data_IF_602887577625
#
_entry.id   IF_602887577625
#
_cell.length_a   1.000
_cell.length_b   1.000
_cell.length_c   1.000
_cell.angle_alpha   90.00
_cell.angle_beta   90.00
_cell.angle_gamma   90.00
#
_symmetry.space_group_name_H-M   'P 1'
#
loop_
_entity.id
_entity.type
_entity.pdbx_description
1 polymer ?
#
# COMPACT_ATOMS: atom_id res chain seq x y z
N UNK A 1 -14.68 11.19 -27.67
CA UNK A 1 -14.00 10.13 -27.31
C UNK A 1 -14.62 9.78 -27.38
N UNK A 2 -13.89 8.34 -28.10
CA UNK A 2 -14.63 7.04 -28.80
C UNK A 2 -13.77 5.87 -28.62
N UNK A 3 -13.03 5.92 -28.03
CA UNK A 3 -11.54 4.32 -27.89
C UNK A 3 -10.62 4.91 -26.97
N UNK A 4 -10.44 3.24 -26.47
CA UNK A 4 -9.56 3.19 -25.41
C UNK A 4 -8.29 4.15 -25.48
N UNK A 5 -7.69 3.83 -26.90
CA UNK A 5 -6.54 4.65 -27.13
C UNK A 5 -6.62 6.34 -27.04
N UNK A 6 -7.87 7.17 -27.71
CA UNK A 6 -8.03 7.95 -26.99
C UNK A 6 -8.35 8.70 -25.58
N UNK A 7 -9.13 7.40 -24.89
CA UNK A 7 -8.79 8.09 -23.29
C UNK A 7 -7.50 7.92 -22.65
N UNK A 8 -6.50 7.02 -22.97
CA UNK A 8 -5.28 7.00 -22.90
C UNK A 8 -4.43 8.02 -22.99
N UNK A 9 -4.41 8.56 -24.16
CA UNK A 9 -3.91 9.76 -25.03
C UNK A 9 -4.13 10.90 -23.88
N UNK A 10 -5.70 11.54 -24.26
CA UNK A 10 -6.19 12.52 -23.05
C UNK A 10 -5.78 12.17 -21.74
N UNK A 11 -6.19 11.34 -20.70
CA UNK A 11 -5.58 11.10 -19.68
C UNK A 11 -3.70 11.55 -19.06
N UNK A 12 -3.25 10.90 -20.31
CA UNK A 12 -1.54 11.17 -20.20
C UNK A 12 -1.51 12.77 -20.53
N UNK A 13 -2.34 13.79 -21.59
CA UNK A 13 -2.33 14.89 -21.42
C UNK A 13 -2.19 15.53 -20.38
N UNK A 14 -3.55 15.35 -19.53
CA UNK A 14 -4.00 15.64 -18.58
C UNK A 14 -2.45 15.56 -17.29
N UNK A 15 -1.81 14.54 -17.17
CA UNK A 15 -1.13 14.14 -16.48
C UNK A 15 0.62 14.69 -16.14
N UNK A 16 0.47 15.17 -18.22
CA UNK A 16 1.60 15.77 -18.60
C UNK A 16 1.77 17.77 -18.04
N UNK A 17 0.23 17.96 -17.96
CA UNK A 17 -0.09 19.42 -18.05
C UNK A 17 -0.08 19.51 -16.50
N UNK A 18 -0.04 18.91 -15.36
CA UNK A 18 -0.02 18.66 -14.09
C UNK A 18 1.42 18.34 -13.10
N UNK A 19 2.01 17.89 -14.09
CA UNK A 19 3.28 16.97 -13.59
C UNK A 19 4.23 17.69 -12.61
N UNK A 20 4.35 19.16 -12.96
CA UNK A 20 5.20 19.77 -11.83
C UNK A 20 4.34 20.80 -10.83
N UNK A 21 3.04 20.32 -11.02
CA UNK A 21 2.21 21.77 -10.57
C UNK A 21 1.34 21.06 -9.51
N UNK A 22 1.44 20.71 -7.95
CA UNK A 22 1.20 20.41 -6.55
C UNK A 22 -0.21 20.50 -6.78
N UNK A 23 -0.62 21.98 -6.80
CA UNK A 23 -2.21 22.87 -6.67
C UNK A 23 -2.74 22.50 -7.73
N UNK A 24 -2.42 22.18 -9.31
CA UNK A 24 -3.32 21.21 -10.21
C UNK A 24 -3.46 19.83 -10.17
N UNK A 25 -2.80 19.28 -9.22
CA UNK A 25 -2.79 17.32 -9.23
C UNK A 25 -3.96 17.47 -7.64
N UNK A 26 -3.78 18.51 -6.94
CA UNK A 26 -4.81 18.40 -6.08
C UNK A 26 -5.99 18.41 -6.48
N UNK A 27 -6.74 19.69 -7.22
CA UNK A 27 -7.43 20.50 -7.72
C UNK A 27 -8.05 19.00 -8.89
N UNK A 28 -7.34 18.35 -9.50
CA UNK A 28 -8.07 17.25 -10.27
C UNK A 28 -8.44 16.30 -9.50
N UNK A 29 -7.96 15.96 -8.43
CA UNK A 29 -8.73 15.51 -7.64
C UNK A 29 -9.76 15.28 -6.80
N UNK A 30 -9.93 16.57 -6.39
CA UNK A 30 -10.95 17.54 -5.73
C UNK A 30 -11.93 17.14 -6.91
N UNK A 31 -11.85 17.66 -7.85
CA UNK A 31 -13.19 17.43 -9.31
C UNK A 31 -13.26 16.29 -10.20
N UNK A 32 -12.38 15.55 -9.59
CA UNK A 32 -12.83 13.81 -9.45
C UNK A 32 -13.77 13.53 -8.54
N UNK A 33 -13.80 14.10 -7.39
CA UNK A 33 -14.65 13.29 -5.88
C UNK A 33 -15.96 14.31 -5.94
N UNK A 34 -15.73 15.61 -6.83
CA UNK A 34 -16.89 16.36 -7.15
C UNK A 34 -18.00 15.46 -8.06
N UNK A 35 -17.51 14.88 -8.83
CA UNK A 35 -17.91 13.95 -10.23
C UNK A 35 -18.57 12.71 -9.67
N UNK A 36 -17.65 11.94 -8.76
CA UNK A 36 -18.13 10.29 -8.66
C UNK A 36 -18.10 9.96 -7.64
N UNK A 37 -17.46 10.83 -6.38
CA UNK A 37 -17.69 10.74 -4.87
C UNK A 37 -19.31 10.50 -4.78
N UNK A 38 -19.29 10.17 -3.63
CA UNK A 38 -20.60 9.90 -2.72
C UNK A 38 -20.84 11.26 -2.35
N UNK A 39 -21.80 12.10 -2.45
CA UNK A 39 -21.93 13.51 -1.82
C UNK A 39 -23.10 13.04 -0.75
N UNK A 40 -23.77 12.30 -0.67
CA UNK A 40 -24.90 11.89 0.11
C UNK A 40 -25.06 10.85 1.52
N UNK A 41 -24.12 10.33 1.58
CA UNK A 41 -23.38 9.84 2.75
C UNK A 41 -22.62 10.44 4.09
N UNK A 42 -23.60 11.07 4.79
CA UNK A 42 -22.55 11.07 6.50
C UNK A 42 -22.09 12.53 6.61
N UNK A 43 -21.57 13.23 5.58
CA UNK A 43 -20.78 14.45 5.76
C UNK A 43 -19.18 13.93 5.60
N UNK A 44 -19.07 12.58 5.02
CA UNK A 44 -17.98 12.43 5.09
C UNK A 44 -17.52 12.07 3.46
N UNK A 45 -16.82 12.80 2.60
CA UNK A 45 -16.25 12.38 1.47
C UNK A 45 -15.34 11.62 1.33
N UNK A 46 -15.74 10.58 0.31
CA UNK A 46 -14.53 9.37 -0.24
C UNK A 46 -12.89 9.90 -0.10
N UNK A 47 -12.82 10.96 -0.50
CA UNK A 47 -11.94 11.98 -1.02
C UNK A 47 -11.35 12.62 0.22
N UNK A 48 -11.70 13.09 1.25
CA UNK A 48 -11.50 14.05 2.55
C UNK A 48 -10.13 13.54 2.95
N UNK A 49 -9.64 12.40 3.08
CA UNK A 49 -8.40 11.99 3.90
C UNK A 49 -7.60 11.68 2.71
N UNK A 50 -7.60 11.65 0.98
CA UNK A 50 -6.45 11.49 0.62
C UNK A 50 -6.64 13.02 -0.27
N UNK A 51 -7.42 13.97 -0.04
CA UNK A 51 -7.33 15.42 -0.09
C UNK A 51 -6.77 15.83 1.17
N UNK A 52 -7.00 15.58 2.13
CA UNK A 52 -5.96 15.86 3.40
C UNK A 52 -4.68 15.73 2.91
N UNK A 53 -4.44 14.22 2.73
CA UNK A 53 -2.91 13.81 2.24
C UNK A 53 -2.04 15.16 1.44
N UNK A 54 -2.65 15.30 0.27
CA UNK A 54 -2.34 15.90 -0.48
C UNK A 54 -2.09 17.41 -0.24
N UNK A 55 -2.87 17.81 0.70
CA UNK A 55 -2.44 19.27 1.71
C UNK A 55 -1.51 18.96 2.22
N UNK A 56 -1.12 18.27 2.82
CA UNK A 56 0.02 18.03 3.80
C UNK A 56 1.30 17.81 2.52
N UNK A 57 1.18 16.64 1.58
CA UNK A 57 2.37 16.74 0.70
C UNK A 57 2.51 18.31 -0.02
N UNK A 58 1.99 19.18 -0.02
CA UNK A 58 1.83 19.96 -0.93
C UNK A 58 2.38 20.87 -0.03
N UNK A 59 2.18 20.99 1.15
CA UNK A 59 2.39 21.95 2.33
C UNK A 59 3.81 21.80 3.41
N UNK A 60 4.18 20.17 3.00
CA UNK A 60 5.61 19.94 3.67
C UNK A 60 6.47 19.98 2.56
N UNK A 61 6.41 20.37 0.84
CA UNK A 61 7.37 20.31 0.14
C UNK A 61 7.59 19.03 -0.58
N UNK A 62 6.62 17.91 -0.03
CA UNK A 62 6.97 16.67 -0.89
C UNK A 62 6.98 16.38 -2.37
N UNK A 63 5.59 17.24 -3.12
CA UNK A 63 5.44 17.72 -4.60
C UNK A 63 6.37 18.37 -5.26
N UNK A 64 7.11 19.53 -4.16
CA UNK A 64 8.33 20.49 -5.00
C UNK A 64 8.86 19.84 -5.95
N UNK A 65 8.99 20.25 -7.52
CA UNK A 65 9.69 19.37 -8.48
C UNK A 65 11.15 19.61 -8.06
N UNK A 66 11.74 20.44 -7.59
CA UNK A 66 12.91 20.71 -6.88
C UNK A 66 13.88 19.95 -6.34
N UNK A 67 13.20 20.31 -5.32
CA UNK A 67 13.03 19.78 -3.55
C UNK A 67 12.91 18.29 -3.42
N UNK A 68 11.79 18.64 -3.67
CA UNK A 68 10.97 16.90 -3.02
C UNK A 68 11.28 15.61 -3.43
N UNK A 69 10.14 14.74 -3.32
CA UNK A 69 10.37 13.37 -3.42
C UNK A 69 9.93 12.95 -4.94
N UNK A 70 11.40 12.01 -5.67
CA UNK A 70 10.94 11.63 -7.12
C UNK A 70 9.67 10.73 -6.86
N UNK A 71 10.05 9.75 -6.43
CA UNK A 71 9.16 8.93 -5.35
C UNK A 71 7.71 8.96 -5.49
N UNK A 72 6.90 9.99 -4.31
CA UNK A 72 5.69 10.68 -4.11
C UNK A 72 5.11 11.57 -5.28
N UNK A 73 6.22 12.16 -5.77
CA UNK A 73 5.84 12.43 -7.10
C UNK A 73 5.19 11.78 -8.06
N UNK A 74 6.02 10.59 -8.19
CA UNK A 74 5.68 9.77 -9.59
C UNK A 74 4.60 8.55 -9.22
N UNK A 75 4.28 7.91 -7.88
CA UNK A 75 3.62 7.40 -6.98
C UNK A 75 1.96 8.04 -7.08
N UNK A 76 2.36 9.48 -6.59
CA UNK A 76 1.03 10.40 -6.92
C UNK A 76 0.02 10.87 -7.94
N UNK A 77 0.89 10.81 -9.34
CA UNK A 77 0.90 11.33 -10.70
C UNK A 77 0.55 10.14 -11.11
N UNK A 78 0.83 8.69 -11.00
CA UNK A 78 0.30 7.54 -11.38
C UNK A 78 -1.06 7.45 -10.76
N UNK A 79 -1.37 7.69 -9.59
CA UNK A 79 -2.57 7.57 -9.00
C UNK A 79 -3.88 8.06 -9.76
N UNK A 80 -2.90 9.64 -9.81
CA UNK A 80 -4.09 10.61 -10.78
C UNK A 80 -4.29 9.78 -11.67
N UNK A 81 -3.52 9.03 -12.77
CA UNK A 81 -3.15 8.69 -14.11
C UNK A 81 -4.56 7.33 -13.78
N UNK A 82 -4.48 6.41 -12.88
CA UNK A 82 -5.50 5.50 -13.13
C UNK A 82 -6.68 5.67 -12.42
N UNK A 83 -7.09 6.94 -12.03
CA UNK A 83 -8.21 7.18 -11.50
C UNK A 83 -8.96 7.81 -12.61
N UNK A 84 -8.29 8.73 -13.05
CA UNK A 84 -8.86 10.14 -14.31
C UNK A 84 -8.74 9.18 -15.57
N UNK A 85 -8.22 7.82 -15.90
CA UNK A 85 -8.42 7.02 -17.09
C UNK A 85 -9.49 6.05 -16.56
N UNK A 86 -10.26 6.01 -15.11
CA UNK A 86 -11.63 5.18 -14.74
C UNK A 86 -12.66 6.26 -15.33
N UNK A 87 -12.85 7.69 -14.82
CA UNK A 87 -13.51 8.71 -14.88
C UNK A 87 -13.83 8.83 -16.12
N UNK A 88 -12.48 9.34 -16.94
CA UNK A 88 -12.38 9.24 -18.72
C UNK A 88 -13.21 8.02 -19.36
N UNK A 89 -13.42 6.60 -18.78
CA UNK A 89 -13.88 5.71 -19.53
C UNK A 89 -15.37 5.40 -19.29
N UNK A 90 -15.53 5.92 -18.17
CA UNK A 90 -16.76 6.19 -17.70
C UNK A 90 -17.76 6.86 -18.30
N UNK A 91 -17.52 8.41 -18.57
CA UNK A 91 -17.86 9.50 -19.27
C UNK A 91 -18.26 8.96 -20.46
N UNK A 92 -17.50 8.30 -21.17
CA UNK A 92 -17.99 8.31 -22.20
C UNK A 92 -17.98 6.72 -23.17
N UNK A 93 -19.01 5.45 -21.82
CA UNK A 93 -19.23 4.34 -22.13
C UNK A 93 -17.87 3.73 -22.99
N UNK A 94 -16.96 3.97 -22.43
CA UNK A 94 -15.86 2.88 -23.50
C UNK A 94 -15.24 1.81 -22.71
N UNK A 95 -15.64 0.46 -23.51
CA UNK A 95 -14.95 -0.56 -22.70
C UNK A 95 -13.89 -0.72 -21.83
N UNK A 96 -13.59 -1.54 -20.77
CA UNK A 96 -12.37 -1.03 -19.67
C UNK A 96 -11.80 -2.36 -19.95
N UNK A 97 -11.81 -3.36 -20.67
CA UNK A 97 -11.05 -4.89 -20.97
C UNK A 97 -9.81 -4.99 -21.09
N UNK A 98 -8.98 -3.24 -21.75
CA UNK A 98 -7.50 -3.75 -21.55
C UNK A 98 -7.27 -2.31 -20.34
N UNK A 99 -8.55 -2.10 -19.80
CA UNK A 99 -7.74 -1.01 -18.38
C UNK A 99 -6.91 -1.71 -17.31
N UNK A 100 -5.61 -1.23 -16.80
CA UNK A 100 -4.96 -1.85 -15.56
C UNK A 100 -6.27 -2.21 -14.16
N UNK A 101 -6.05 -3.24 -13.75
CA UNK A 101 -6.64 -3.49 -12.75
C UNK A 101 -6.89 -2.43 -11.68
N UNK A 102 -5.72 -1.60 -11.30
CA UNK A 102 -6.47 -0.40 -10.78
C UNK A 102 -7.40 0.69 -11.30
N UNK A 103 -7.33 0.81 -12.74
CA UNK A 103 -8.56 1.37 -13.08
C UNK A 103 -9.60 0.84 -13.58
N UNK A 104 -9.95 -0.58 -13.69
CA UNK A 104 -10.84 -1.29 -13.40
C UNK A 104 -11.60 -1.10 -11.98
N UNK A 105 -10.58 -1.69 -10.62
CA UNK A 105 -11.54 -1.12 -9.31
C UNK A 105 -12.24 0.23 -9.12
N UNK A 106 -11.25 1.94 -10.05
CA UNK A 106 -11.63 2.88 -9.73
C UNK A 106 -13.23 2.70 -10.37
N UNK A 107 -13.47 1.66 -12.15
CA UNK A 107 -14.91 2.19 -12.61
C UNK A 107 -15.82 1.34 -12.08
N UNK A 108 -15.40 0.22 -10.62
CA UNK A 108 -16.09 -0.42 -9.67
C UNK A 108 -16.61 0.69 -8.62
N UNK A 109 -16.17 1.45 -8.38
CA UNK A 109 -16.09 2.67 -7.42
C UNK A 109 -17.26 3.69 -8.28
N UNK A 110 -16.98 4.39 -9.20
CA UNK A 110 -18.14 5.21 -10.24
C UNK A 110 -19.23 4.79 -10.34
N UNK A 111 -19.47 3.25 -10.33
CA UNK A 111 -20.48 2.91 -10.68
C UNK A 111 -21.37 2.59 -9.29
N UNK A 112 -20.88 1.82 -8.32
CA UNK A 112 -21.14 1.76 -7.14
C UNK A 112 -20.38 2.03 -6.09
N UNK A 113 -20.43 3.54 -5.37
CA UNK A 113 -19.65 4.18 -4.35
C UNK A 113 -19.55 3.44 -2.77
N UNK A 114 -18.68 2.26 -2.79
CA UNK A 114 -18.93 1.45 -1.74
C UNK A 114 -17.49 1.98 -0.55
N UNK A 115 -17.33 1.71 0.44
CA UNK A 115 -16.36 1.82 0.99
C UNK A 115 -14.80 0.85 0.62
N UNK A 116 -15.52 -0.26 0.60
CA UNK A 116 -14.89 -1.27 -0.22
C UNK A 116 -14.68 -1.23 -1.19
N UNK A 117 -14.92 -0.72 -2.19
CA UNK A 117 -14.75 -0.50 -3.66
C UNK A 117 -13.82 0.99 -3.73
N UNK A 118 -14.14 2.04 -2.96
CA UNK A 118 -13.06 2.71 -2.69
C UNK A 118 -11.36 2.57 -2.45
N UNK A 119 -11.28 1.39 -1.38
CA UNK A 119 -10.06 1.30 -0.76
C UNK A 119 -9.46 0.08 -1.49
N UNK A 120 -10.08 -0.42 -2.53
CA UNK A 120 -9.22 -1.45 -3.50
C UNK A 120 -8.84 -0.31 -4.55
N UNK A 121 -9.71 0.47 -5.25
CA UNK A 121 -9.21 1.33 -6.15
C UNK A 121 -8.47 2.46 -5.74
N UNK A 122 -8.27 2.83 -4.56
CA UNK A 122 -7.10 3.48 -4.06
C UNK A 122 -6.00 2.89 -3.88
N UNK A 123 -6.28 1.65 -2.71
CA UNK A 123 -4.87 0.93 -2.70
C UNK A 123 -4.21 0.24 -3.52
N UNK A 124 -5.08 -0.08 -4.54
CA UNK A 124 -4.37 -1.21 -5.96
C UNK A 124 -3.89 0.01 -6.98
N UNK A 125 -3.86 1.22 -6.99
CA UNK A 125 -3.59 2.47 -7.11
C UNK A 125 -2.24 2.66 -6.63
N UNK A 126 -1.64 3.22 -5.40
CA UNK A 126 -0.94 2.95 -4.59
C UNK A 126 0.00 1.87 -4.77
N UNK A 127 -0.33 0.64 -4.70
CA UNK A 127 0.17 -0.81 -4.64
C UNK A 127 1.21 -0.43 -6.33
N UNK A 128 0.31 -0.31 -6.93
CA UNK A 128 1.18 -0.38 -8.54
C UNK A 128 2.04 0.87 -8.98
N UNK A 129 2.28 2.24 -8.24
CA UNK A 129 2.72 2.93 -7.95
C UNK A 129 4.19 2.13 -6.65
N UNK A 130 3.56 1.84 -5.78
CA UNK A 130 4.94 1.28 -5.09
C UNK A 130 5.50 0.26 -6.09
N UNK A 131 4.76 -0.63 -6.93
CA UNK A 131 6.04 -1.42 -7.77
C UNK A 131 6.32 -0.69 -9.34
N UNK A 132 5.73 0.79 -9.54
CA UNK A 132 6.74 0.66 -10.77
C UNK A 132 7.55 1.76 -10.36
N UNK A 133 8.06 2.37 -9.12
CA UNK A 133 8.22 3.67 -9.15
C UNK A 133 9.70 3.33 -7.29
N UNK A 134 10.26 1.81 -7.20
CA UNK A 134 11.15 1.24 -6.45
C UNK A 134 12.38 1.59 -6.63
N UNK A 135 12.83 2.66 -7.90
CA UNK A 135 14.13 3.04 -7.77
C UNK A 135 14.00 4.33 -7.43
N UNK A 136 12.92 5.07 -7.35
CA UNK A 136 12.91 6.50 -7.12
C UNK A 136 13.06 5.95 -5.52
N UNK A 137 12.34 5.19 -4.58
CA UNK A 137 12.20 4.94 -3.46
C UNK A 137 13.27 4.51 -2.80
N UNK A 138 14.40 3.58 -3.56
CA UNK A 138 16.17 3.73 -3.31
C UNK A 138 16.99 4.88 -3.08
N UNK A 139 15.98 6.03 -3.80
CA UNK A 139 17.12 7.59 -3.48
C UNK A 139 16.74 8.20 -2.22
N UNK A 140 15.56 7.49 -1.73
CA UNK A 140 15.07 8.73 -0.24
C UNK A 140 15.92 8.13 0.53
N UNK A 141 16.05 9.05 1.19
CA UNK A 141 17.12 8.71 2.84
C UNK A 141 16.77 8.04 3.46
N UNK A 142 17.46 7.31 4.62
CA UNK A 142 17.01 6.19 5.81
C UNK A 142 15.35 6.53 6.13
N UNK A 143 15.16 7.82 6.76
CA UNK A 143 14.44 7.99 7.17
C UNK A 143 12.81 8.01 6.13
N UNK A 144 13.17 8.12 5.29
CA UNK A 144 12.09 8.56 4.07
C UNK A 144 11.88 7.12 3.88
N UNK A 145 13.22 6.08 3.61
CA UNK A 145 12.79 5.11 3.10
C UNK A 145 11.80 4.16 4.34
N UNK A 146 11.69 4.47 5.67
CA UNK A 146 10.49 4.01 6.81
C UNK A 146 9.85 4.83 7.13
N UNK A 147 9.63 5.62 6.56
CA UNK A 147 8.09 6.34 6.90
C UNK A 147 7.39 5.41 5.04
N UNK A 148 7.77 5.12 4.04
CA UNK A 148 7.41 4.69 3.30
C UNK A 148 6.47 3.32 3.51
N UNK A 149 7.22 2.75 4.63
CA UNK A 149 7.20 1.32 5.14
C UNK A 149 5.54 2.06 5.82
N UNK A 150 6.19 2.87 7.10
CA UNK A 150 5.08 3.16 7.99
C UNK A 150 4.14 3.53 7.07
N UNK A 151 3.79 4.38 6.06
CA UNK A 151 2.54 4.75 5.62
C UNK A 151 1.74 3.91 4.61
N UNK A 152 2.75 2.52 3.82
CA UNK A 152 2.16 1.26 3.35
C UNK A 152 1.35 0.30 4.32
N UNK A 153 1.84 0.07 5.98
CA UNK A 153 1.23 -1.04 6.34
C UNK A 153 0.15 -0.12 6.96
N UNK A 154 0.20 1.06 7.53
CA UNK A 154 -1.21 1.57 8.13
C UNK A 154 -2.26 1.91 7.20
N UNK A 155 -1.86 1.96 5.72
CA UNK A 155 -2.86 2.08 4.56
C UNK A 155 -3.87 0.75 4.45
N UNK A 156 -2.79 -0.63 4.28
CA UNK A 156 -3.61 -1.53 4.16
C UNK A 156 -3.93 -2.22 5.26
N UNK A 157 -4.20 -1.57 7.10
CA UNK A 157 -4.47 -1.93 7.89
C UNK A 157 -5.66 -0.88 7.95
N UNK A 158 -5.80 0.10 7.35
CA UNK A 158 -6.92 1.23 7.32
C UNK A 158 -8.28 0.20 6.01
N UNK A 159 -7.63 -0.84 4.91
CA UNK A 159 -8.50 -1.22 4.19
C UNK A 159 -9.11 -2.71 4.68
N UNK A 160 -8.48 -3.69 5.59
CA UNK A 160 -8.39 -4.24 6.33
C UNK A 160 -9.70 -4.13 7.53
N UNK A 161 -9.76 -3.24 8.01
CA UNK A 161 -11.22 -2.69 8.76
C UNK A 161 -12.10 -2.76 7.93
N UNK A 162 -12.41 -2.68 6.59
CA UNK A 162 -13.42 -2.45 5.81
C UNK A 162 -13.53 -4.05 5.08
N UNK A 163 -12.59 -4.62 4.81
CA UNK A 163 -12.46 -5.82 3.52
C UNK A 163 -12.92 -6.75 5.18
N UNK A 164 -11.90 -7.11 5.90
CA UNK A 164 -11.51 -7.89 6.69
C UNK A 164 -11.25 -7.87 8.19
N UNK A 165 -11.77 -7.42 9.08
CA UNK A 165 -11.41 -7.10 10.41
C UNK A 165 -10.62 -8.06 11.44
N UNK A 166 -11.49 -9.32 11.18
CA UNK A 166 -11.03 -10.67 11.66
C UNK A 166 -9.14 -11.32 11.63
N UNK A 167 -8.56 -10.46 10.33
CA UNK A 167 -7.21 -10.62 10.61
C UNK A 167 -6.14 -10.25 12.07
N UNK A 168 -6.98 -9.81 12.76
CA UNK A 168 -6.61 -9.08 13.80
C UNK A 168 -7.37 -10.11 15.33
N UNK A 169 -7.69 -11.07 14.58
CA UNK A 169 -8.10 -12.01 15.94
C UNK A 169 -9.37 -11.01 16.43
N UNK A 170 -9.72 -11.66 17.63
CA UNK A 170 -10.53 -11.41 18.72
C UNK A 170 -10.56 -9.83 19.11
N UNK A 171 -9.37 -8.99 18.60
CA UNK A 171 -9.04 -7.85 18.65
C UNK A 171 -9.57 -6.79 17.71
N UNK A 172 -9.72 -7.56 16.23
CA UNK A 172 -10.97 -6.91 15.46
C UNK A 172 -12.11 -6.91 16.04
N UNK A 173 -12.73 -7.79 16.94
CA UNK A 173 -14.42 -7.42 17.95
C UNK A 173 -14.12 -5.41 18.49
N UNK A 174 -12.45 -5.72 18.71
CA UNK A 174 -12.60 -3.89 19.30
C UNK A 174 -12.29 -3.25 19.02
N UNK A 175 -11.58 -3.33 17.52
CA UNK A 175 -11.14 -2.44 16.27
C UNK A 175 -12.63 -2.19 15.41
N UNK A 176 -13.63 -2.87 15.55
CA UNK A 176 -14.79 -2.87 14.68
C UNK A 176 -15.67 -1.95 15.91
N UNK A 177 -15.71 -2.15 16.62
CA UNK A 177 -16.16 -0.67 17.79
C UNK A 177 -15.23 -0.08 18.69
N UNK A 178 -14.55 0.95 17.65
CA UNK A 178 -14.06 2.39 18.25
C UNK A 178 -14.11 2.91 17.47
N UNK A 179 -15.65 3.71 17.74
CA UNK A 179 -16.32 4.34 16.74
C UNK A 179 -16.27 5.91 16.95
N UNK A 180 -14.46 5.91 17.58
CA UNK A 180 -14.07 7.85 16.67
C UNK A 180 -12.64 7.39 17.11
N UNK A 181 -11.87 6.44 17.25
CA UNK A 181 -10.11 6.46 17.10
C UNK A 181 -9.72 6.15 16.30
N UNK A 182 -10.27 5.09 15.38
CA UNK A 182 -9.86 4.73 13.86
C UNK A 182 -10.50 5.36 12.80
N UNK A 183 -11.37 6.09 12.78
CA UNK A 183 -11.97 7.07 11.79
C UNK A 183 -11.03 8.18 11.61
N UNK A 184 -11.09 8.43 13.14
CA UNK A 184 -10.80 10.11 13.48
C UNK A 184 -9.14 9.69 13.23
N UNK A 185 -8.46 8.41 13.37
CA UNK A 185 -6.90 8.38 13.04
C UNK A 185 -6.37 8.51 11.36
N UNK A 186 -7.81 7.65 10.75
CA UNK A 186 -7.54 7.49 9.16
C UNK A 186 -7.80 8.73 8.58
N UNK A 187 -8.79 10.18 9.16
CA UNK A 187 -8.93 11.29 8.82
C UNK A 187 -8.15 12.67 8.83
N UNK A 188 -7.20 11.66 10.17
CA UNK A 188 -6.39 13.18 10.68
C UNK A 188 -4.78 12.30 10.52
N UNK A 189 -4.60 11.25 10.10
CA UNK A 189 -3.61 10.75 9.76
C UNK A 189 -2.16 11.52 9.07
N UNK A 190 -2.65 12.80 8.22
CA UNK A 190 -1.77 13.33 7.91
C UNK A 190 -1.04 14.61 9.28
N UNK A 191 -2.02 14.37 9.83
CA UNK A 191 -1.60 15.40 11.39
C UNK A 191 -0.48 15.15 11.50
N UNK A 192 -0.11 13.59 11.52
CA UNK A 192 1.21 13.03 12.55
C UNK A 192 2.09 12.60 11.24
N UNK A 193 2.29 13.66 10.33
CA UNK A 193 3.56 13.50 9.23
C UNK A 193 4.57 14.74 9.76
N UNK A 194 5.32 14.48 9.38
CA UNK A 194 6.72 15.89 9.34
C UNK A 194 6.09 17.00 8.69
N UNK A 195 6.40 18.16 9.14
CA UNK A 195 5.85 19.50 8.35
C UNK A 195 6.51 19.52 7.21
N UNK A 196 7.90 18.77 6.50
CA UNK A 196 9.08 19.27 5.68
C UNK A 196 9.39 17.99 5.09
N UNK A 197 9.85 18.29 4.13
CA UNK A 197 10.81 17.04 3.03
C UNK A 197 12.07 17.81 2.75
N UNK A 198 13.07 17.55 2.75
CA UNK A 198 13.26 15.64 2.79
C UNK A 198 12.94 15.64 4.34
N UNK A 199 12.99 14.19 4.80
CA UNK A 199 12.69 13.98 6.12
C UNK A 199 14.27 13.93 6.33
N UNK A 200 14.53 14.01 7.94
CA UNK A 200 15.69 14.22 8.71
C UNK A 200 16.06 13.58 9.94
N UNK A 201 16.71 12.95 10.35
CA UNK A 201 16.51 11.85 11.59
C UNK A 201 16.03 12.50 13.12
N UNK A 202 15.98 13.76 13.03
CA UNK A 202 15.09 14.63 14.05
C UNK A 202 13.76 13.82 13.70
N UNK A 203 13.35 13.78 12.74
CA UNK A 203 11.50 13.24 12.51
C UNK A 203 11.14 12.19 12.37
N UNK A 204 12.80 10.97 13.03
CA UNK A 204 12.38 8.89 13.28
C UNK A 204 11.32 9.34 14.00
N UNK A 205 11.17 9.71 15.43
CA UNK A 205 10.79 9.69 16.47
C UNK A 205 9.25 9.83 16.24
N UNK A 206 9.15 11.22 15.28
CA UNK A 206 7.77 11.45 14.66
C UNK A 206 6.79 10.67 13.90
N UNK A 207 7.68 10.03 13.38
CA UNK A 207 7.27 8.90 12.09
C UNK A 207 6.92 7.70 12.90
N UNK A 208 7.49 7.14 13.67
CA UNK A 208 7.13 6.47 14.56
C UNK A 208 6.12 6.27 16.00
N UNK A 209 5.75 7.36 15.76
CA UNK A 209 4.61 7.86 16.65
C UNK A 209 5.23 7.83 18.27
N UNK A 210 6.57 8.23 18.31
CA UNK A 210 7.56 7.97 19.94
C UNK A 210 7.18 9.04 20.48
N UNK A 211 6.39 10.37 20.57
CA UNK A 211 5.59 10.91 21.19
C UNK A 211 5.34 11.15 22.61
N UNK A 212 5.28 11.83 23.38
CA UNK A 212 5.08 11.96 25.24
C UNK A 212 3.23 11.89 24.78
N UNK A 213 2.42 12.31 24.34
CA UNK A 213 1.24 12.33 24.03
C UNK A 213 0.40 11.24 24.24
N UNK A 214 -0.86 11.46 24.55
CA UNK A 214 -1.78 9.99 24.57
C UNK A 214 -2.07 9.93 23.31
N UNK A 215 -2.17 10.67 21.96
CA UNK A 215 -2.82 10.20 20.57
C UNK A 215 -0.96 9.78 20.26
N UNK A 216 0.02 9.98 20.16
CA UNK A 216 1.30 9.46 19.95
C UNK A 216 1.69 8.12 20.77
N UNK A 217 1.21 7.72 21.67
CA UNK A 217 1.07 6.41 22.43
C UNK A 217 0.33 5.82 21.92
N UNK A 218 -1.08 5.87 21.30
CA UNK A 218 -2.35 5.08 20.38
C UNK A 218 -1.35 4.94 19.71
N UNK A 219 -0.90 5.75 18.67
CA UNK A 219 0.02 5.43 17.06
C UNK A 219 0.67 4.26 17.54
N UNK A 220 1.60 4.27 18.62
CA UNK A 220 2.51 3.62 18.53
C UNK A 220 2.16 1.87 19.06
N UNK A 221 1.19 1.61 19.77
CA UNK A 221 0.30 0.58 20.06
C UNK A 221 -0.20 0.11 18.73
N UNK A 222 -1.26 1.30 18.50
CA UNK A 222 -1.71 0.47 16.33
C UNK A 222 -0.28 0.04 15.62
N UNK A 223 0.68 1.02 15.63
CA UNK A 223 1.47 0.52 14.76
C UNK A 223 2.55 -0.94 15.46
N UNK A 224 2.59 -0.83 16.88
CA UNK A 224 2.76 -2.60 17.30
C UNK A 224 2.14 -3.37 16.85
N UNK A 225 0.58 -3.45 16.74
CA UNK A 225 -0.73 -4.22 16.69
C UNK A 225 -0.27 -4.78 14.79
N UNK A 226 -0.35 -3.58 14.28
CA UNK A 226 -0.10 -4.42 12.70
C UNK A 226 0.86 -4.43 12.39
N UNK A 227 2.41 -4.16 12.96
CA UNK A 227 3.33 -4.91 13.03
C UNK A 227 3.25 -6.86 12.87
N UNK A 228 2.99 -6.74 14.02
CA UNK A 228 2.30 -8.24 14.89
C UNK A 228 1.35 -9.11 13.52
N UNK A 229 0.88 -8.39 13.22
CA UNK A 229 -0.17 -8.76 12.61
C UNK A 229 0.73 -8.85 10.55
N UNK A 230 1.84 -8.41 10.61
CA UNK A 230 2.17 -7.46 9.29
C UNK A 230 2.54 -8.59 7.99
N UNK A 231 2.22 -10.23 8.33
CA UNK A 231 2.30 -11.50 7.00
C UNK A 231 1.32 -11.33 6.41
N UNK A 232 0.50 -11.29 7.72
CA UNK A 232 -1.63 -11.78 7.35
C UNK A 232 -1.80 -10.52 6.63
N UNK A 233 -1.69 -9.40 7.12
CA UNK A 233 -2.69 -8.16 6.68
C UNK A 233 -1.57 -7.63 5.42
N UNK A 234 -0.54 -8.52 4.80
CA UNK A 234 0.01 -8.14 3.35
C UNK A 234 -0.66 -9.22 2.87
N UNK A 235 -0.39 -10.35 2.92
CA UNK A 235 -1.42 -11.72 2.55
C UNK A 235 -2.69 -11.16 1.52
N UNK A 236 -3.28 -10.43 2.94
CA UNK A 236 -4.54 -10.13 2.32
C UNK A 236 -4.80 -9.10 2.01
N UNK A 237 -3.86 -8.17 1.99
CA UNK A 237 -3.82 -6.83 0.99
C UNK A 237 -3.81 -7.41 -0.42
N UNK A 238 -2.34 -8.13 -0.84
CA UNK A 238 -2.17 -8.84 -1.92
C UNK A 238 -3.26 -9.34 -2.65
N UNK A 239 -4.16 -10.25 -2.03
CA UNK A 239 -5.19 -10.75 -2.94
C UNK A 239 -6.38 -9.51 -2.90
N UNK A 240 -6.66 -9.13 -2.36
CA UNK A 240 -7.76 -8.02 -2.34
C UNK A 240 -7.81 -7.02 -4.00
N UNK A 241 -6.31 -6.92 -3.24
CA UNK A 241 -5.58 -5.64 -4.25
C UNK A 241 -4.86 -6.62 -5.68
N UNK A 242 -4.77 -7.84 -6.07
CA UNK A 242 -3.95 -8.43 -7.17
C UNK A 242 -2.77 -8.13 -7.21
N UNK A 243 -1.92 -7.75 -5.96
CA UNK A 243 -0.60 -7.25 -5.81
C UNK A 243 0.25 -8.08 -4.88
N UNK A 244 0.35 -9.10 -5.97
CA UNK A 244 1.28 -10.21 -5.56
C UNK A 244 2.71 -9.91 -4.53
N UNK A 245 3.60 -8.73 -5.12
CA UNK A 245 4.48 -8.11 -4.76
C UNK A 245 4.59 -7.52 -3.46
N UNK A 246 3.98 -7.01 -3.04
CA UNK A 246 4.03 -6.74 -2.16
C UNK A 246 4.11 -7.47 -0.82
N UNK A 247 4.33 -9.13 -0.93
CA UNK A 247 5.31 -9.86 -0.10
C UNK A 247 6.57 -9.92 0.08
N UNK A 248 7.13 -9.14 -1.11
CA UNK A 248 8.34 -8.87 -1.39
C UNK A 248 9.34 -7.96 -0.88
N UNK A 249 8.32 -6.78 0.01
CA UNK A 249 8.30 -5.87 1.33
C UNK A 249 8.39 -6.26 2.46
N UNK A 250 8.59 -7.71 2.25
CA UNK A 250 9.40 -8.24 3.81
C UNK A 250 10.17 -9.01 4.14
N UNK A 251 10.86 -8.34 4.97
CA UNK A 251 12.17 -9.02 5.49
C UNK A 251 11.54 -9.82 7.04
N UNK A 252 11.44 -11.23 7.19
CA UNK A 252 10.91 -12.22 8.17
C UNK A 252 9.19 -11.38 8.37
N UNK A 253 8.96 -10.62 9.04
CA UNK A 253 7.92 -10.08 9.92
C UNK A 253 8.42 -8.65 10.19
N UNK A 254 9.05 -7.86 9.39
CA UNK A 254 9.36 -6.47 9.27
C UNK A 254 8.92 -6.22 7.97
N UNK A 255 8.97 -4.67 7.77
CA UNK A 255 8.64 -4.03 6.50
C UNK A 255 9.51 -3.80 6.01
N UNK A 256 10.15 -4.18 4.53
CA UNK A 256 11.60 -3.79 4.08
C UNK A 256 11.34 -3.63 2.79
N UNK A 257 9.94 -2.30 2.38
CA UNK A 257 10.38 -1.88 1.21
C UNK A 257 11.32 -0.29 1.28
N UNK A 258 12.48 -0.07 -0.24
CA UNK A 258 12.56 -1.05 -1.47
C UNK A 258 12.72 -2.27 -1.06
N UNK A 259 12.80 -3.35 -1.61
CA UNK A 259 13.14 -4.67 -1.72
C UNK A 259 14.50 -4.11 -1.96
N UNK A 260 15.86 -4.88 -1.09
CA UNK A 260 16.79 -5.17 -1.03
C UNK A 260 17.52 -5.71 -2.34
N UNK A 261 18.67 -5.32 -3.27
CA UNK A 261 18.97 -5.63 -4.05
C UNK A 261 19.09 -7.62 -3.73
N UNK A 262 18.58 -8.57 -4.81
CA UNK A 262 18.54 -9.89 -4.54
C UNK A 262 17.65 -10.53 -3.52
N UNK A 263 17.04 -9.90 -2.99
CA UNK A 263 15.66 -10.21 -2.21
C UNK A 263 15.04 -11.19 -2.93
N UNK A 264 14.32 -10.65 -4.25
CA UNK A 264 12.92 -11.41 -4.92
C UNK A 264 13.70 -13.15 -5.28
N UNK A 265 14.86 -13.33 -5.75
CA UNK A 265 15.68 -14.14 -6.29
C UNK A 265 15.58 -15.11 -4.63
N UNK A 266 16.05 -14.70 -3.68
CA UNK A 266 16.61 -14.91 -2.28
C UNK A 266 15.20 -15.67 -1.80
N UNK A 267 14.36 -14.51 -2.09
CA UNK A 267 12.70 -15.62 -1.58
C UNK A 267 11.94 -16.31 -2.59
N UNK A 268 12.37 -16.87 -4.54
CA UNK A 268 12.36 -17.59 -5.00
C UNK A 268 13.09 -18.82 -4.68
N UNK A 269 14.34 -18.87 -4.24
CA UNK A 269 14.80 -19.98 -3.67
C UNK A 269 14.75 -20.25 -2.69
N UNK A 270 14.37 -19.49 -1.75
CA UNK A 270 13.61 -20.21 -0.40
C UNK A 270 11.88 -21.06 -0.63
N UNK A 271 11.21 -20.52 -1.33
CA UNK A 271 10.24 -21.38 -1.73
C UNK A 271 10.54 -22.41 -2.64
N UNK A 272 11.35 -22.75 -3.82
CA UNK A 272 11.71 -24.14 -4.16
C UNK A 272 12.50 -25.00 -3.13
N UNK A 273 13.51 -24.20 -2.38
CA UNK A 273 13.57 -25.31 -1.25
C UNK A 273 12.51 -26.10 -0.13
N UNK A 274 11.82 -25.41 0.25
CA UNK A 274 10.92 -25.50 0.95
C UNK A 274 9.72 -26.59 0.00
N UNK A 275 9.76 -26.04 -0.59
CA UNK A 275 9.01 -27.04 -1.70
C UNK A 275 9.18 -28.38 -1.97
N UNK A 276 10.87 -28.56 -2.20
CA UNK A 276 11.40 -29.94 -2.38
C UNK A 276 11.55 -30.54 -0.76
N UNK A 277 11.60 -29.96 0.13
CA UNK A 277 11.56 -30.73 1.52
C UNK A 277 10.53 -31.34 1.61
N UNK A 278 9.15 -30.51 1.35
CA UNK A 278 7.85 -31.13 1.40
C UNK A 278 7.54 -32.14 0.26
N UNK A 279 8.57 -32.53 -0.83
CA UNK A 279 8.28 -33.07 -2.07
C UNK A 279 9.38 -34.76 -0.88
N UNK A 280 10.00 -34.75 -0.28
CA UNK A 280 11.29 -35.68 0.36
C UNK A 280 10.68 -35.62 1.59
N UNK A 281 9.55 -36.10 2.19
CA UNK A 281 9.63 -36.46 3.58
C UNK A 281 9.67 -37.85 3.81
N UNK A 282 10.95 -37.98 4.32
CA UNK A 282 11.67 -39.48 4.61
C UNK A 282 11.95 -40.32 3.30
N UNK A 283 13.14 -40.10 3.46
CA UNK A 283 14.19 -41.22 2.46
C UNK A 283 15.19 -41.43 3.94
N UNK A 284 14.73 -42.18 4.53
CA UNK A 284 15.72 -43.00 5.59
C UNK A 284 16.86 -43.61 4.60
N UNK A 285 17.69 -43.27 4.41
CA UNK A 285 19.11 -43.63 3.82
C UNK A 285 19.44 -45.35 4.63
N UNK A 286 18.92 -46.68 4.02
CA UNK A 286 19.48 -47.52 4.65
C UNK A 286 20.93 -47.38 5.49
N UNK A 287 20.99 -47.32 6.94
CA UNK A 287 22.15 -47.78 7.87
C UNK A 287 23.09 -49.33 7.39
N UNK A 288 23.74 -49.38 6.47
CA UNK A 288 24.64 -50.16 6.80
C UNK A 288 25.15 -51.11 7.83
N UNK A 289 24.31 -51.78 8.10
CA UNK A 289 24.98 -53.20 9.36
C UNK A 289 25.85 -53.58 9.13
N UNK A 290 27.06 -53.00 9.65
CA UNK A 290 28.05 -53.95 9.86
C UNK A 290 27.96 -55.46 10.32
N UNK A 291 27.66 -56.38 10.01
CA UNK A 291 27.76 -57.51 10.42
C UNK A 291 28.69 -58.20 10.83
N UNK A 292 28.70 -58.00 12.75
CA UNK A 292 29.85 -58.33 13.27
C UNK A 292 29.20 -59.47 14.61
N UNK A 293 28.40 -60.14 14.42
CA UNK A 293 28.18 -61.19 15.94
C UNK A 293 28.26 -62.61 15.16
N UNK A 294 29.37 -63.74 15.91
CA UNK A 294 30.09 -63.87 17.46
C UNK A 294 30.37 -65.20 17.18
N UNK A 295 31.35 -65.11 18.31
CA UNK A 295 31.85 -66.46 18.70
C UNK A 295 30.76 -67.28 19.40
N UNK A 296 30.42 -68.47 19.21
CA UNK A 296 31.21 -69.51 20.13
C UNK A 296 31.10 -70.96 19.45
N UNK A 297 31.75 -71.83 19.14
CA UNK A 297 31.79 -73.37 19.81
C UNK A 297 32.84 -74.79 18.84
N UNK A 298 33.27 -75.30 19.35
CA UNK A 298 34.44 -76.25 19.21
C UNK A 298 35.93 -76.01 19.15
#
# INVERSE_FOLDING_TARGET
MNTYEEAVAATRALCEAIRNDPYKRRRVRESFYERFGDTDNDGLSYGDSELAFLDWEIRAGVLDPETGSPWWRNVNLNFIYLSELAGCLAQHDIPADQAPFPTRCWLDFIAEPTPSHWYRAHNSSILDGFHLYEDDARLENEVGQEFLNITLYRLMFAQALVEDATIFGEIGAWLADPRGFSVTLLVHLADFYPPHYPLTEADRAIIEGKGKGLEETAVRLMDGLIRHFLRELYQAAADWNQAPELLNYLNGNKPAYPPAAGHREALAAALVAGSLEGVFPGQDLPMAEDGASGLQAG
#
